data_IF_408651068400
#
_entry.id   IF_408651068400
#
_cell.length_a   1.000
_cell.length_b   1.000
_cell.length_c   1.000
_cell.angle_alpha   90.00
_cell.angle_beta   90.00
_cell.angle_gamma   90.00
#
_symmetry.space_group_name_H-M   'P 1'
#
loop_
_entity.id
_entity.type
_entity.pdbx_description
1 polymer ?
#
# COMPACT_ATOMS: atom_id res chain seq x y z
N UNK A 1 10.75 26.83 21.16
CA UNK A 1 10.84 27.66 21.92
C UNK A 1 10.73 28.76 20.42
N UNK A 2 10.71 28.43 19.36
CA UNK A 2 10.85 30.03 18.29
C UNK A 2 9.45 29.84 17.57
N UNK A 3 8.10 29.59 18.13
CA UNK A 3 7.59 29.29 17.96
C UNK A 3 6.28 30.54 18.45
N UNK A 4 6.98 30.79 19.57
CA UNK A 4 6.33 31.72 20.28
C UNK A 4 7.05 33.47 20.09
N UNK A 5 7.53 33.25 19.01
CA UNK A 5 8.26 34.75 18.19
C UNK A 5 7.62 34.80 17.13
N UNK A 6 7.03 34.43 16.49
CA UNK A 6 5.98 34.46 15.08
C UNK A 6 7.11 34.19 13.70
N UNK A 7 8.29 33.72 14.31
CA UNK A 7 9.25 33.86 13.42
C UNK A 7 9.39 31.86 12.12
N UNK A 8 8.60 32.22 11.76
CA UNK A 8 8.57 31.12 11.07
C UNK A 8 9.11 30.16 10.05
N UNK A 9 10.00 31.71 9.63
CA UNK A 9 11.06 31.44 8.28
C UNK A 9 12.77 31.05 9.22
N UNK A 10 12.58 31.38 10.48
CA UNK A 10 13.63 30.89 11.67
C UNK A 10 13.79 29.80 11.71
N UNK A 11 12.53 29.16 11.68
CA UNK A 11 12.37 27.68 12.42
C UNK A 11 12.20 26.68 11.21
N UNK A 12 11.84 27.25 9.83
CA UNK A 12 12.22 26.32 8.54
C UNK A 12 13.77 26.20 8.44
N UNK A 13 14.42 27.56 8.55
CA UNK A 13 15.48 27.27 8.31
C UNK A 13 17.00 26.25 9.22
N UNK A 14 16.29 26.61 10.42
CA UNK A 14 16.54 25.28 10.99
C UNK A 14 15.73 23.63 10.96
N UNK A 15 14.97 23.72 10.61
CA UNK A 15 14.73 22.65 9.67
C UNK A 15 15.26 21.94 8.55
N UNK A 16 15.56 22.94 7.80
CA UNK A 16 16.08 22.52 6.19
C UNK A 16 17.44 21.87 6.78
N UNK A 17 18.09 22.55 7.19
CA UNK A 17 19.42 22.57 8.04
C UNK A 17 19.95 21.10 8.74
N UNK A 18 18.55 21.02 9.52
CA UNK A 18 18.64 20.00 9.87
C UNK A 18 18.10 18.48 8.96
N UNK A 19 17.45 18.59 7.82
CA UNK A 19 17.15 17.71 7.37
C UNK A 19 18.58 17.45 6.14
N UNK A 20 19.51 18.46 6.02
CA UNK A 20 20.98 17.64 5.40
C UNK A 20 21.35 16.77 6.08
N UNK A 21 21.31 16.35 7.16
CA UNK A 21 21.99 15.73 8.38
C UNK A 21 21.32 14.32 8.09
N UNK A 22 20.14 14.46 6.85
CA UNK A 22 19.05 12.63 6.74
C UNK A 22 18.99 11.99 8.15
N UNK A 23 17.99 12.88 8.81
CA UNK A 23 17.75 12.81 10.21
C UNK A 23 16.91 11.24 10.30
N UNK A 24 16.49 10.67 11.59
CA UNK A 24 15.17 9.61 11.49
C UNK A 24 14.49 10.24 11.41
N UNK A 25 13.53 9.15 10.83
CA UNK A 25 11.89 9.24 10.85
C UNK A 25 11.09 10.56 11.46
N UNK A 26 11.42 10.44 12.47
CA UNK A 26 10.89 10.85 13.73
C UNK A 26 10.94 12.60 13.31
N UNK A 27 12.24 12.96 13.13
CA UNK A 27 12.59 14.45 12.83
C UNK A 27 11.65 14.92 11.22
N UNK A 28 11.11 14.08 10.40
CA UNK A 28 10.36 14.20 9.64
C UNK A 28 9.29 14.61 9.62
N UNK A 29 8.94 13.65 10.81
CA UNK A 29 7.54 13.43 11.15
C UNK A 29 7.27 14.82 12.28
N UNK A 30 8.20 14.93 12.59
CA UNK A 30 7.94 16.38 13.56
C UNK A 30 8.05 17.70 12.45
N UNK A 31 8.60 18.14 11.34
CA UNK A 31 8.72 18.72 10.19
C UNK A 31 7.43 18.91 9.82
N UNK A 32 6.72 17.80 9.17
CA UNK A 32 5.82 17.38 8.82
C UNK A 32 4.56 18.12 9.63
N UNK A 33 4.36 17.78 10.86
CA UNK A 33 3.65 18.45 11.44
C UNK A 33 3.26 20.21 12.15
N UNK A 34 4.44 20.36 12.02
CA UNK A 34 4.80 21.67 12.12
C UNK A 34 4.61 22.52 10.68
N UNK A 35 4.40 22.08 9.61
CA UNK A 35 3.83 22.26 8.45
C UNK A 35 2.68 22.75 8.44
N UNK A 36 1.85 21.57 8.98
CA UNK A 36 0.46 21.35 9.19
C UNK A 36 -0.41 21.75 10.33
N UNK A 37 0.46 22.20 11.14
CA UNK A 37 0.16 23.68 12.04
C UNK A 37 -0.30 25.34 11.52
N UNK A 38 0.80 25.28 10.40
CA UNK A 38 0.53 26.65 9.66
C UNK A 38 -0.44 26.41 8.55
N UNK A 39 -1.42 25.26 8.42
CA UNK A 39 -1.91 24.94 6.88
C UNK A 39 -1.09 24.86 5.68
N UNK A 40 0.32 24.86 5.46
CA UNK A 40 1.05 24.93 4.10
C UNK A 40 0.85 23.01 3.88
N UNK A 41 -0.03 22.55 3.46
CA UNK A 41 -0.29 21.64 2.83
C UNK A 41 0.70 21.16 1.82
N UNK A 42 1.01 22.27 0.69
CA UNK A 42 1.74 21.88 -0.70
C UNK A 42 3.38 21.76 -0.28
N UNK A 43 3.59 22.50 1.38
CA UNK A 43 4.94 22.10 1.38
C UNK A 43 5.46 21.07 2.28
N UNK A 44 4.15 20.81 3.30
CA UNK A 44 3.85 19.16 3.82
C UNK A 44 4.08 17.98 2.60
N UNK A 45 3.46 18.10 2.21
CA UNK A 45 3.80 17.22 0.64
C UNK A 45 4.78 16.93 0.17
N UNK A 46 5.85 17.85 -0.08
CA UNK A 46 6.82 18.13 -0.84
C UNK A 46 8.08 18.14 0.18
N UNK A 47 7.73 17.45 1.73
CA UNK A 47 8.31 17.77 2.32
C UNK A 47 8.02 15.48 2.38
N UNK A 48 6.99 15.22 2.50
CA UNK A 48 6.76 13.87 2.15
C UNK A 48 7.15 12.94 1.03
N UNK A 49 7.36 14.19 0.17
CA UNK A 49 8.41 13.13 -1.01
C UNK A 49 9.49 13.21 -1.46
N UNK A 50 10.41 14.38 -0.60
CA UNK A 50 11.55 13.76 -0.25
C UNK A 50 11.94 12.77 1.06
N UNK A 51 10.83 12.86 1.93
CA UNK A 51 11.08 11.21 2.73
C UNK A 51 11.01 10.23 2.85
N UNK A 52 10.06 10.25 1.28
CA UNK A 52 9.89 8.75 0.65
C UNK A 52 11.47 8.26 0.05
N UNK A 53 12.01 9.45 -0.58
CA UNK A 53 13.32 9.28 -1.26
C UNK A 53 14.50 9.39 -0.43
N UNK A 54 14.37 9.45 0.69
CA UNK A 54 15.55 9.31 2.02
C UNK A 54 15.48 7.80 2.31
N UNK A 55 14.05 7.73 2.56
CA UNK A 55 14.13 6.18 3.50
C UNK A 55 12.60 5.51 2.73
N UNK A 56 13.12 4.73 1.71
CA UNK A 56 12.54 3.95 1.06
C UNK A 56 11.66 2.83 1.47
N UNK A 57 10.92 3.35 2.84
CA UNK A 57 9.96 1.73 3.16
C UNK A 57 8.64 2.25 2.66
N UNK A 58 8.23 0.40 2.09
CA UNK A 58 6.64 0.48 2.35
C UNK A 58 5.52 1.32 3.47
N UNK A 59 5.93 1.31 4.93
CA UNK A 59 5.19 2.24 5.57
C UNK A 59 5.43 3.73 5.49
N UNK A 60 6.53 3.72 5.01
CA UNK A 60 6.66 5.62 3.96
C UNK A 60 5.79 6.02 3.42
N UNK A 61 5.68 5.12 1.95
CA UNK A 61 4.91 5.41 1.51
C UNK A 61 3.36 5.05 1.91
N UNK A 62 2.44 4.21 2.41
CA UNK A 62 1.37 4.42 3.20
C UNK A 62 1.47 5.38 3.47
N UNK A 63 1.85 5.98 4.66
CA UNK A 63 1.95 7.44 5.55
C UNK A 63 1.45 8.20 4.46
N UNK A 64 2.27 8.72 3.26
CA UNK A 64 2.20 9.39 2.76
C UNK A 64 1.12 9.62 1.57
N UNK A 65 0.68 8.19 1.67
CA UNK A 65 -0.83 8.12 0.69
C UNK A 65 -1.86 8.42 2.03
N UNK A 66 -1.60 7.68 3.08
CA UNK A 66 -2.79 8.36 3.99
C UNK A 66 -3.02 9.74 4.05
N UNK A 67 -1.76 10.38 4.27
CA UNK A 67 -1.99 12.08 4.27
C UNK A 67 -2.90 12.66 3.04
N UNK A 68 -2.27 12.40 1.80
CA UNK A 68 -2.80 13.50 0.78
C UNK A 68 -4.39 12.24 0.68
N UNK A 69 -4.49 11.04 1.09
CA UNK A 69 -6.27 10.80 1.75
C UNK A 69 -7.26 11.90 2.30
N UNK A 70 -6.62 12.03 4.10
CA UNK A 70 -6.91 12.70 4.83
C UNK A 70 -7.20 14.57 4.33
N UNK A 71 -6.24 14.65 3.43
CA UNK A 71 -6.73 16.22 2.81
C UNK A 71 -7.17 16.13 1.73
N UNK A 72 -8.20 14.88 1.01
CA UNK A 72 -9.14 14.93 0.48
C UNK A 72 -8.76 14.95 -1.51
N UNK A 73 -7.02 14.74 -1.46
CA UNK A 73 -6.36 14.69 -2.56
C UNK A 73 -6.31 12.99 -3.33
N UNK A 74 -7.53 12.96 -3.73
CA UNK A 74 -7.42 11.42 -4.18
C UNK A 74 -6.52 11.21 -5.20
N UNK A 75 -6.55 12.17 -6.74
CA UNK A 75 -5.72 11.54 -7.69
C UNK A 75 -4.46 11.87 -6.98
N UNK A 76 -4.03 12.57 -6.47
CA UNK A 76 -2.55 12.51 -5.96
C UNK A 76 -1.95 11.07 -4.98
N UNK A 77 -3.11 10.98 -4.20
CA UNK A 77 -3.04 9.45 -3.40
C UNK A 77 -2.51 8.48 -3.97
N UNK A 78 -4.01 8.20 -5.29
CA UNK A 78 -3.45 7.04 -6.57
C UNK A 78 -2.04 7.70 -7.12
N UNK A 79 -1.69 8.53 -7.88
CA UNK A 79 0.08 8.56 -8.22
C UNK A 79 0.86 7.89 -7.49
N UNK A 80 0.19 8.55 -5.62
CA UNK A 80 1.79 8.03 -4.91
C UNK A 80 1.64 6.28 -5.26
N UNK A 81 0.28 5.66 -5.14
CA UNK A 81 0.77 4.40 -4.11
C UNK A 81 1.38 3.91 -5.82
N UNK A 82 0.98 4.62 -7.56
CA UNK A 82 1.66 3.97 -8.51
C UNK A 82 2.98 3.98 -8.59
N UNK A 83 3.44 5.10 -8.17
CA UNK A 83 4.46 5.39 -8.28
C UNK A 83 5.81 4.44 -7.25
N UNK A 84 5.01 4.37 -5.84
CA UNK A 84 5.10 3.08 -5.11
C UNK A 84 5.54 1.94 -5.76
N UNK A 85 4.34 1.26 -5.99
CA UNK A 85 4.65 0.06 -7.21
C UNK A 85 5.66 -0.05 -8.00
N UNK A 86 5.74 1.39 -8.76
CA UNK A 86 6.77 1.55 -9.53
C UNK A 86 8.43 1.11 -9.24
N UNK A 87 8.40 2.45 -7.92
CA UNK A 87 9.71 2.24 -7.16
C UNK A 87 9.79 0.63 -6.63
N UNK A 88 9.51 -0.21 -5.97
CA UNK A 88 9.54 -1.34 -5.56
C UNK A 88 9.88 -2.43 -6.36
N UNK A 89 9.08 -1.81 -7.31
CA UNK A 89 9.12 -2.52 -8.70
C UNK A 89 9.07 -4.58 -8.49
N UNK A 90 9.53 -5.30 -9.65
CA UNK A 90 8.96 -6.94 -8.79
C UNK A 90 10.04 -7.47 -7.81
N UNK A 91 11.06 -6.97 -7.47
CA UNK A 91 12.02 -7.08 -6.88
C UNK A 91 11.84 -7.43 -5.12
N UNK A 92 11.23 -6.45 -4.74
CA UNK A 92 10.83 -6.46 -2.96
C UNK A 92 9.28 -6.02 -3.18
N UNK A 93 8.32 -6.94 -3.61
CA UNK A 93 6.90 -6.80 -3.45
C UNK A 93 6.36 -7.15 -1.76
N UNK A 94 5.95 -6.06 -1.23
CA UNK A 94 5.38 -6.29 -0.22
C UNK A 94 4.07 -6.37 0.19
N UNK A 95 3.25 -7.12 0.66
CA UNK A 95 1.74 -7.51 0.88
C UNK A 95 1.81 -6.18 0.86
N UNK A 96 2.00 -5.54 1.92
CA UNK A 96 0.84 -4.18 2.89
C UNK A 96 0.72 -3.37 2.14
N UNK A 97 1.64 -3.16 1.04
CA UNK A 97 0.96 -1.86 -0.16
C UNK A 97 0.41 -2.49 -0.69
N UNK A 98 -0.06 -3.27 -0.95
CA UNK A 98 -1.21 -3.53 -2.22
C UNK A 98 -2.80 -3.52 -1.30
N UNK A 99 -2.38 -4.53 0.01
CA UNK A 99 -3.43 -4.32 0.46
C UNK A 99 -3.57 -3.17 1.31
N UNK A 100 -3.11 -2.05 1.17
CA UNK A 100 -3.21 -0.39 1.49
C UNK A 100 -3.82 0.08 0.05
N UNK A 101 -3.42 -0.26 -1.11
CA UNK A 101 -3.98 0.02 -1.78
C UNK A 101 -5.29 -0.46 -2.09
N UNK A 102 -5.58 -1.55 -1.88
CA UNK A 102 -6.88 -2.05 -1.85
C UNK A 102 -7.87 -1.44 -1.56
N UNK A 103 -7.79 -1.25 -0.25
CA UNK A 103 -8.31 -0.45 1.11
C UNK A 103 -8.36 1.07 0.62
N UNK A 104 -7.68 1.63 -0.13
CA UNK A 104 -7.80 2.89 -0.62
C UNK A 104 -8.89 3.04 -1.81
N UNK A 105 -8.87 1.92 -2.70
CA UNK A 105 -9.75 2.25 -3.83
C UNK A 105 -11.01 1.47 -3.59
N UNK A 106 -11.22 0.54 -1.99
CA UNK A 106 -12.23 0.52 -1.07
C UNK A 106 -12.78 1.61 -0.84
N UNK A 107 -12.06 2.81 -0.22
CA UNK A 107 -12.85 3.83 0.12
C UNK A 107 -13.21 5.05 -0.89
N UNK A 108 -12.61 4.68 -1.92
CA UNK A 108 -12.99 5.43 -3.66
C UNK A 108 -14.21 5.12 -3.78
N UNK A 109 -15.03 3.67 -3.59
CA UNK A 109 -16.13 2.94 -4.30
C UNK A 109 -15.61 2.22 -5.83
N UNK A 110 -13.92 2.82 -6.12
CA UNK A 110 -13.74 1.89 -6.94
C UNK A 110 -13.09 0.33 -7.40
N UNK A 111 -14.22 -0.17 -7.19
CA UNK A 111 -14.50 -1.64 -6.92
C UNK A 111 -13.94 -2.73 -7.74
N UNK A 112 -13.94 -2.41 -9.25
CA UNK A 112 -12.72 -3.13 -10.20
C UNK A 112 -11.49 -2.82 -10.34
N UNK A 113 -11.17 -1.70 -9.64
CA UNK A 113 -9.95 -1.59 -9.64
C UNK A 113 -9.25 -2.53 -8.93
N UNK A 114 -10.24 -2.34 -7.49
CA UNK A 114 -9.61 -3.05 -6.42
C UNK A 114 -9.49 -4.50 -6.57
N UNK A 115 -10.05 -5.24 -7.56
CA UNK A 115 -10.39 -6.69 -7.98
C UNK A 115 -8.54 -6.87 -8.94
N UNK A 116 -8.39 -6.05 -10.00
CA UNK A 116 -7.32 -5.71 -10.73
C UNK A 116 -6.26 -5.96 -10.14
N UNK A 117 -5.99 -4.67 -9.35
CA UNK A 117 -4.91 -4.78 -8.38
C UNK A 117 -4.93 -6.26 -7.24
N UNK A 118 -5.61 -6.31 -7.07
CA UNK A 118 -5.55 -8.14 -6.21
C UNK A 118 -4.98 -9.48 -7.18
N UNK A 119 -5.42 -9.19 -8.38
CA UNK A 119 -5.28 -9.93 -9.52
C UNK A 119 -3.69 -9.93 -10.06
N UNK A 120 -3.43 -8.94 -10.22
CA UNK A 120 -2.11 -8.38 -10.18
C UNK A 120 -1.17 -8.78 -8.98
N UNK A 121 -1.68 -8.58 -7.51
CA UNK A 121 -0.36 -8.85 -6.72
C UNK A 121 -0.66 -10.70 -6.41
N UNK A 122 -1.35 -11.28 -7.17
CA UNK A 122 -1.47 -13.09 -7.01
C UNK A 122 -0.62 -13.21 -7.55
N UNK A 123 -0.65 -12.58 -9.27
CA UNK A 123 0.28 -13.33 -10.49
C UNK A 123 1.40 -13.20 -10.07
N UNK A 124 1.76 -12.16 -9.20
CA UNK A 124 3.41 -11.74 -8.70
C UNK A 124 4.01 -12.63 -7.42
N UNK A 125 2.95 -12.40 -6.57
CA UNK A 125 3.61 -12.63 -5.07
C UNK A 125 4.07 -14.02 -4.84
N UNK A 126 4.91 -14.79 -4.22
CA UNK A 126 4.72 -16.46 -3.76
C UNK A 126 3.51 -16.53 -2.86
N UNK A 127 3.15 -17.56 -3.07
CA UNK A 127 1.56 -17.80 -2.60
C UNK A 127 1.69 -18.03 -0.63
N UNK A 128 2.70 -18.17 -0.57
CA UNK A 128 3.34 -18.29 1.24
C UNK A 128 3.10 -17.02 1.60
N UNK A 129 3.52 -15.54 1.15
CA UNK A 129 3.23 -14.36 1.34
C UNK A 129 1.56 -13.88 1.30
N UNK A 130 1.00 -14.56 0.50
CA UNK A 130 0.26 -14.30 -0.20
C UNK A 130 -1.22 -14.24 0.73
N UNK A 131 -1.11 -15.09 1.79
CA UNK A 131 -2.05 -15.17 2.34
C UNK A 131 -2.89 -14.18 3.20
N UNK A 132 -2.78 -12.93 3.65
CA UNK A 132 -3.02 -11.99 4.08
C UNK A 132 -4.25 -11.33 3.00
N UNK A 133 -3.19 -11.46 1.60
CA UNK A 133 -4.16 -10.82 0.47
C UNK A 133 -5.08 -11.60 -0.02
N UNK A 134 -5.35 -12.86 0.46
CA UNK A 134 -6.38 -13.62 0.54
C UNK A 134 -7.66 -13.57 0.24
N UNK A 135 -7.47 -13.45 2.71
CA UNK A 135 -7.79 -12.86 3.10
C UNK A 135 -9.07 -12.02 3.14
N UNK A 136 -7.91 -10.82 2.66
CA UNK A 136 -8.55 -9.60 2.43
C UNK A 136 -9.45 -9.31 0.86
N UNK A 137 -8.82 -10.29 -0.07
CA UNK A 137 -9.67 -10.17 -0.85
C UNK A 137 -10.89 -11.14 -0.73
N UNK A 138 -11.06 -12.20 -0.11
CA UNK A 138 -12.18 -12.88 0.42
C UNK A 138 -13.50 -11.54 1.08
N UNK A 139 -12.73 -11.31 1.70
CA UNK A 139 -13.21 -10.07 3.16
C UNK A 139 -13.98 -9.26 1.95
N UNK A 140 -13.94 -8.44 0.99
CA UNK A 140 -13.76 -7.82 -0.08
C UNK A 140 -14.81 -8.28 -0.58
N UNK A 141 -14.37 -9.06 -1.60
CA UNK A 141 -15.64 -10.04 -2.35
C UNK A 141 -16.94 -10.20 -1.37
N UNK A 142 -16.79 -10.61 -0.47
CA UNK A 142 -17.86 -11.39 0.51
C UNK A 142 -18.73 -9.65 0.45
N UNK A 143 -18.31 -8.58 0.75
CA UNK A 143 -18.64 -7.28 0.84
C UNK A 143 -19.50 -6.92 -0.23
N UNK A 144 -19.07 -6.82 -1.56
CA UNK A 144 -18.96 -6.03 -2.69
C UNK A 144 -18.86 -6.85 -4.15
N UNK A 145 -19.09 -7.82 -3.56
CA UNK A 145 -18.86 -8.71 -4.59
C UNK A 145 -20.53 -9.57 -5.12
N UNK A 146 -20.95 -10.11 -6.57
CA UNK A 146 -21.09 -10.97 -6.88
C UNK A 146 -21.04 -12.29 -6.88
N UNK A 147 -22.05 -13.16 -6.92
CA UNK A 147 -21.68 -15.03 -6.46
C UNK A 147 -20.89 -15.72 -7.37
N UNK A 148 -20.98 -14.72 -8.97
CA UNK A 148 -20.00 -15.51 -9.65
C UNK A 148 -18.38 -14.97 -9.04
N UNK A 149 -18.28 -13.93 -8.73
CA UNK A 149 -16.86 -13.36 -8.44
C UNK A 149 -16.44 -14.44 -7.28
N UNK A 150 -17.08 -14.31 -6.38
CA UNK A 150 -16.93 -15.69 -5.38
C UNK A 150 -16.41 -16.77 -5.99
N UNK A 151 -17.04 -17.39 -6.29
CA UNK A 151 -16.94 -18.82 -6.89
C UNK A 151 -15.55 -18.84 -7.92
N UNK A 152 -15.77 -17.54 -8.90
CA UNK A 152 -13.83 -17.99 -9.57
C UNK A 152 -12.64 -17.84 -8.47
N UNK A 153 -12.88 -17.02 -7.38
CA UNK A 153 -11.54 -17.26 -6.42
C UNK A 153 -11.92 -18.46 -5.35
N UNK A 154 -12.96 -19.15 -5.44
CA UNK A 154 -12.89 -20.24 -4.59
C UNK A 154 -12.22 -20.88 -5.47
N UNK A 155 -12.66 -21.24 -6.54
CA UNK A 155 -12.16 -21.97 -7.84
C UNK A 155 -10.91 -21.97 -7.79
N UNK A 156 -9.92 -20.59 -7.86
CA UNK A 156 -8.45 -20.40 -7.98
C UNK A 156 -8.11 -21.20 -6.81
N UNK A 157 -8.48 -20.37 -5.69
CA UNK A 157 -7.96 -21.58 -4.14
C UNK A 157 -7.81 -22.77 -4.18
N UNK A 158 -8.72 -23.70 -4.45
CA UNK A 158 -9.04 -25.27 -4.44
C UNK A 158 -8.01 -25.71 -5.54
N UNK A 159 -8.34 -25.37 -6.92
CA UNK A 159 -7.36 -25.71 -7.95
C UNK A 159 -6.14 -25.85 -7.47
N UNK A 160 -5.78 -24.26 -6.87
CA UNK A 160 -4.34 -24.66 -6.48
C UNK A 160 -3.50 -25.10 -5.15
N UNK A 161 -4.94 -25.78 -4.72
CA UNK A 161 -4.40 -26.72 -3.15
C UNK A 161 -4.01 -28.45 -3.45
N UNK A 162 -5.23 -28.32 -4.59
CA UNK A 162 -5.34 -29.45 -5.84
C UNK A 162 -3.85 -29.86 -6.57
N UNK A 163 -3.19 -28.83 -6.92
CA UNK A 163 -1.67 -28.83 -7.77
C UNK A 163 -0.69 -29.00 -6.42
N UNK A 164 -1.15 -28.63 -5.23
CA UNK A 164 0.33 -29.21 -4.21
C UNK A 164 -0.14 -30.35 -4.00
N UNK A 165 -1.58 -30.93 -3.45
CA UNK A 165 -1.60 -32.02 -3.02
C UNK A 165 -1.01 -32.91 -3.77
N UNK A 166 -1.57 -32.45 -5.44
CA UNK A 166 -0.82 -33.63 -6.46
C UNK A 166 0.62 -33.09 -6.85
N UNK A 167 1.57 -32.42 -6.63
CA UNK A 167 2.66 -32.56 -6.24
C UNK A 167 3.54 -32.71 -5.54
N UNK A 168 3.14 -32.68 -4.02
CA UNK A 168 2.53 -33.60 -2.58
C UNK A 168 3.49 -35.40 -3.07
N UNK A 169 1.58 -35.74 -3.49
CA UNK A 169 1.61 -37.15 -3.79
C UNK A 169 1.37 -37.32 -5.13
N UNK A 170 1.64 -37.72 -6.25
CA UNK A 170 1.79 -37.74 -7.69
C UNK A 170 0.71 -38.97 -7.97
N UNK A 171 0.37 -40.05 -6.93
CA UNK A 171 -0.44 -40.67 -6.87
C UNK A 171 -1.85 -40.99 -6.31
N UNK A 172 -1.79 -39.76 -5.43
CA UNK A 172 -3.50 -39.08 -5.46
C UNK A 172 -4.42 -38.78 -6.10
N UNK A 173 -5.20 -39.94 -6.91
CA UNK A 173 -5.92 -39.96 -8.08
C UNK A 173 -7.02 -38.66 -7.60
N UNK A 174 -7.53 -39.21 -6.82
CA UNK A 174 -8.22 -37.94 -5.70
C UNK A 174 -8.39 -36.79 -6.42
N UNK A 175 -7.47 -36.09 -6.16
CA UNK A 175 -6.54 -34.68 -5.96
C UNK A 175 -6.69 -34.19 -7.49
N UNK A 176 -6.19 -35.46 -8.63
CA UNK A 176 -6.22 -35.28 -9.68
C UNK A 176 -7.40 -35.52 -10.04
N UNK A 177 -8.33 -35.84 -10.03
CA UNK A 177 -9.68 -36.11 -10.67
C UNK A 177 -10.49 -34.47 -9.93
N UNK A 178 -10.25 -34.10 -8.79
CA UNK A 178 -11.05 -32.81 -8.35
C UNK A 178 -10.45 -31.41 -9.23
N UNK A 179 -8.77 -31.87 -9.61
CA UNK A 179 -8.56 -30.47 -10.31
C UNK A 179 -8.67 -30.70 -12.04
N UNK A 180 -9.61 -31.84 -12.70
CA UNK A 180 -9.89 -31.40 -14.10
C UNK A 180 -11.20 -31.01 -13.97
#
# INVERSE_FOLDING_TARGET
MEEMLGNVAGSRQVFERWMEWQPEEQAWHSYINFELRYKEVDRARSIYKRFVLIHPDVKNWIKYAYFEEKHSYFAHARKVYERAVEFFGEEHMDEHLYVAFAKFEENQKEFERVRVIYKYALDRIPKQDAQNLFKNYTIFEKKFGDRRGIEHIIVNKIRFQYEEEVKANPYNYDAWFDYL
#
